data_IF_685864627347
#
_entry.id   IF_685864627347
#
_cell.length_a   1.000
_cell.length_b   1.000
_cell.length_c   1.000
_cell.angle_alpha   90.00
_cell.angle_beta   90.00
_cell.angle_gamma   90.00
#
_symmetry.space_group_name_H-M   'P 1'
#
loop_
_entity.id
_entity.type
_entity.pdbx_description
1 polymer ?
#
# COMPACT_ATOMS: atom_id res chain seq x y z
N UNK A 1 36.40 -8.49 51.25
CA UNK A 1 35.18 -8.41 49.80
C UNK A 1 35.36 -7.74 49.34
N UNK A 2 35.59 -7.90 47.81
CA UNK A 2 35.31 -7.51 46.75
C UNK A 2 33.53 -7.27 45.91
N UNK A 3 32.92 -6.06 46.21
CA UNK A 3 31.72 -6.20 45.48
C UNK A 3 32.02 -6.40 44.10
N UNK A 4 31.63 -7.87 43.28
CA UNK A 4 30.53 -7.32 42.08
C UNK A 4 29.74 -7.12 41.98
N UNK A 5 29.18 -6.04 40.80
CA UNK A 5 27.99 -6.08 39.93
C UNK A 5 27.97 -4.48 39.76
N UNK A 6 29.30 -4.24 38.91
CA UNK A 6 28.68 -3.01 38.06
C UNK A 6 27.76 -3.41 37.12
N UNK A 7 26.56 -3.63 37.33
CA UNK A 7 25.50 -3.94 36.07
C UNK A 7 24.73 -2.75 35.70
N UNK A 8 25.26 -2.44 34.79
CA UNK A 8 24.74 -1.47 33.98
C UNK A 8 23.85 -1.92 33.48
N UNK A 9 22.33 -0.96 34.62
CA UNK A 9 21.11 -1.32 34.07
C UNK A 9 20.67 -0.33 33.12
N UNK A 10 20.18 -1.23 31.93
CA UNK A 10 19.30 -0.89 30.79
C UNK A 10 18.48 0.11 31.01
N UNK A 11 17.94 1.21 31.21
CA UNK A 11 16.70 1.75 31.76
C UNK A 11 15.65 0.71 30.72
N UNK A 12 14.77 0.76 31.52
CA UNK A 12 14.01 -0.31 30.90
C UNK A 12 12.49 0.80 29.87
N UNK A 13 13.32 1.01 28.99
CA UNK A 13 12.18 1.88 28.46
C UNK A 13 10.71 1.42 27.82
N UNK A 14 9.72 1.84 28.67
CA UNK A 14 8.09 1.15 28.71
C UNK A 14 7.59 1.12 27.03
N UNK A 15 7.50 -0.24 26.38
CA UNK A 15 6.96 -0.18 25.04
C UNK A 15 5.35 -0.23 25.14
N UNK A 16 4.79 0.49 24.25
CA UNK A 16 3.43 0.81 23.87
C UNK A 16 3.13 -0.34 22.96
N UNK A 17 2.17 -1.39 23.08
CA UNK A 17 1.47 -1.86 22.76
C UNK A 17 -0.02 -2.00 22.07
N UNK A 18 -0.71 -1.63 21.01
CA UNK A 18 -0.92 -0.96 20.55
C UNK A 18 -1.82 -2.71 19.46
N UNK A 19 -3.42 -2.79 19.79
CA UNK A 19 -4.04 -3.54 19.58
C UNK A 19 -5.26 -3.25 19.24
N UNK A 20 -5.64 -3.56 17.59
CA UNK A 20 -6.39 -3.50 16.85
C UNK A 20 -7.06 -4.47 16.08
N UNK A 21 -8.46 -3.97 15.92
CA UNK A 21 -9.26 -5.90 15.82
C UNK A 21 -9.09 -5.58 14.31
N UNK A 22 -8.72 -6.46 13.11
CA UNK A 22 -8.86 -6.46 11.51
C UNK A 22 -9.83 -7.82 11.40
N UNK A 23 -10.81 -7.24 10.53
CA UNK A 23 -11.23 -8.33 9.84
C UNK A 23 -10.43 -9.80 8.84
N UNK A 24 -10.68 -10.78 8.98
CA UNK A 24 -10.31 -11.83 8.44
C UNK A 24 -9.98 -11.80 6.96
N UNK A 25 -8.96 -11.13 6.09
CA UNK A 25 -8.63 -11.45 4.61
C UNK A 25 -8.17 -10.74 4.12
N UNK A 26 -7.81 -9.05 5.01
CA UNK A 26 -7.74 -7.95 4.34
C UNK A 26 -6.11 -7.83 3.90
N UNK A 27 -5.37 -7.89 3.14
CA UNK A 27 -4.36 -7.39 2.89
C UNK A 27 -3.44 -5.90 2.95
N UNK A 28 -2.56 -5.66 3.77
CA UNK A 28 -1.86 -4.69 4.08
C UNK A 28 -1.61 -4.01 3.05
N UNK A 29 -1.67 -2.42 2.76
CA UNK A 29 -1.37 -1.72 1.65
C UNK A 29 -0.04 -1.08 2.21
N UNK A 30 0.63 -1.20 1.45
CA UNK A 30 1.75 0.13 1.36
C UNK A 30 1.10 1.52 0.52
N UNK A 31 2.22 2.43 0.18
CA UNK A 31 2.18 3.81 -0.89
C UNK A 31 3.00 3.14 -2.25
N UNK A 32 1.93 3.33 -2.83
CA UNK A 32 2.37 3.22 -4.03
C UNK A 32 3.99 3.82 -4.49
N UNK A 33 4.83 4.98 -4.02
CA UNK A 33 5.92 4.99 -3.63
C UNK A 33 6.65 4.26 -3.13
N UNK A 34 6.21 3.63 -2.08
CA UNK A 34 6.31 2.87 -1.64
C UNK A 34 7.01 1.38 -2.50
N UNK A 35 5.94 0.57 -2.87
CA UNK A 35 5.97 -0.31 -3.46
C UNK A 35 6.52 -0.26 -4.71
N UNK A 36 7.04 1.09 -5.16
CA UNK A 36 7.77 1.04 -5.83
C UNK A 36 9.31 0.87 -6.17
N UNK A 37 9.04 1.32 -4.82
CA UNK A 37 10.76 1.19 -4.67
C UNK A 37 11.34 0.26 -3.87
N UNK A 38 10.36 -0.87 -3.26
CA UNK A 38 10.74 -2.26 -2.94
C UNK A 38 11.34 -2.85 -4.33
N UNK A 39 10.25 -2.44 -5.14
CA UNK A 39 10.10 -3.39 -6.29
C UNK A 39 11.69 -3.10 -6.65
N UNK A 40 12.09 -1.56 -6.98
CA UNK A 40 13.35 -1.61 -8.03
C UNK A 40 14.36 -1.92 -7.27
N UNK A 41 14.21 -1.86 -5.70
CA UNK A 41 15.38 -1.74 -4.27
C UNK A 41 15.37 -4.16 -5.05
N UNK A 42 14.08 -4.67 -4.89
CA UNK A 42 14.42 -6.14 -5.44
C UNK A 42 15.08 -6.11 -6.97
N UNK A 43 14.82 -5.25 -7.88
CA UNK A 43 15.05 -5.25 -9.45
C UNK A 43 16.72 -4.98 -9.54
N UNK A 44 17.49 -4.36 -8.41
CA UNK A 44 18.62 -4.18 -8.42
C UNK A 44 19.34 -5.15 -7.52
N UNK A 45 19.22 -5.56 -6.94
CA UNK A 45 19.92 -6.94 -6.10
C UNK A 45 19.64 -7.77 -6.81
N UNK A 46 18.61 -8.70 -7.89
CA UNK A 46 18.77 -9.39 -8.59
C UNK A 46 19.79 -9.17 -9.98
N UNK A 47 19.83 -7.73 -10.22
CA UNK A 47 20.55 -7.35 -11.31
C UNK A 47 21.99 -7.81 -11.34
N UNK A 48 22.43 -7.16 -9.68
CA UNK A 48 23.80 -7.44 -9.44
C UNK A 48 24.34 -8.91 -8.92
N UNK A 49 23.40 -9.56 -9.41
CA UNK A 49 24.51 -11.33 -9.66
C UNK A 49 24.33 -11.80 -8.79
N UNK A 50 23.84 -11.95 -7.33
CA UNK A 50 23.37 -12.56 -6.34
C UNK A 50 22.78 -13.81 -6.42
N UNK A 51 22.31 -14.30 -7.93
CA UNK A 51 21.71 -15.49 -8.66
C UNK A 51 22.23 -15.38 -9.75
N UNK A 52 23.54 -15.36 -10.58
CA UNK A 52 24.14 -15.23 -11.64
C UNK A 52 24.04 -16.55 -12.50
N UNK A 53 23.33 -16.40 -13.67
CA UNK A 53 24.18 -17.51 -14.69
C UNK A 53 24.57 -16.89 -15.84
N UNK A 54 24.98 -17.32 -16.49
CA UNK A 54 26.31 -16.73 -17.24
C UNK A 54 26.51 -17.14 -18.50
N UNK A 55 25.39 -18.48 -18.74
CA UNK A 55 24.97 -18.99 -20.27
C UNK A 55 23.22 -18.70 -21.19
N UNK A 56 22.74 -17.85 -21.06
CA UNK A 56 21.68 -17.48 -21.51
C UNK A 56 21.77 -15.75 -21.50
N UNK A 57 22.46 -15.21 -21.84
CA UNK A 57 22.87 -13.94 -22.18
C UNK A 57 22.50 -13.69 -24.06
N UNK A 58 22.78 -14.57 -24.75
CA UNK A 58 22.78 -14.21 -26.33
C UNK A 58 21.01 -14.68 -26.85
N UNK A 59 20.98 -15.83 -25.93
CA UNK A 59 19.57 -16.52 -26.51
C UNK A 59 18.40 -15.38 -25.93
N UNK A 60 18.42 -15.51 -24.74
CA UNK A 60 17.73 -14.13 -24.09
C UNK A 60 17.65 -13.05 -24.48
N UNK A 61 18.91 -12.28 -25.76
CA UNK A 61 18.21 -10.60 -26.27
C UNK A 61 17.79 -11.13 -27.08
N UNK A 62 17.74 -12.37 -27.84
CA UNK A 62 16.59 -12.23 -29.04
C UNK A 62 14.94 -12.53 -28.63
N UNK A 63 15.17 -13.34 -27.63
CA UNK A 63 14.24 -13.65 -27.18
C UNK A 63 13.47 -12.66 -26.36
N UNK A 64 14.11 -11.58 -25.51
CA UNK A 64 14.30 -10.45 -25.06
C UNK A 64 13.70 -9.30 -26.10
N UNK A 65 14.15 -9.07 -27.15
CA UNK A 65 13.48 -8.51 -28.11
C UNK A 65 11.89 -8.49 -29.05
N UNK A 66 11.51 -9.68 -29.00
CA UNK A 66 10.41 -10.38 -29.21
C UNK A 66 9.43 -10.81 -28.02
N UNK A 67 9.48 -10.38 -26.78
CA UNK A 67 8.73 -10.21 -25.88
C UNK A 67 8.60 -8.76 -25.77
N UNK A 68 9.73 -7.91 -25.85
CA UNK A 68 9.50 -6.64 -25.59
C UNK A 68 8.52 -6.31 -26.39
N UNK A 69 8.73 -6.56 -27.55
CA UNK A 69 8.14 -6.42 -28.85
C UNK A 69 6.49 -6.50 -29.12
N UNK A 70 6.20 -8.01 -28.16
CA UNK A 70 4.75 -8.20 -28.12
C UNK A 70 4.34 -7.76 -26.72
N UNK A 71 4.71 -7.42 -25.84
CA UNK A 71 4.05 -6.61 -24.80
C UNK A 71 4.18 -5.33 -24.77
N UNK A 72 4.69 -4.47 -25.68
CA UNK A 72 4.50 -2.99 -25.96
C UNK A 72 3.49 -3.28 -27.13
N UNK A 73 3.74 -4.20 -28.13
CA UNK A 73 2.33 -4.37 -29.00
C UNK A 73 0.92 -4.71 -28.64
N UNK A 74 0.93 -5.61 -27.42
CA UNK A 74 0.23 -5.49 -26.53
C UNK A 74 -0.47 -4.36 -26.04
N UNK A 75 0.07 -3.63 -25.57
CA UNK A 75 0.07 -2.39 -24.79
C UNK A 75 -0.36 -1.20 -25.37
N UNK A 76 0.19 -0.95 -26.50
CA UNK A 76 0.30 -0.04 -27.10
C UNK A 76 -1.09 -0.21 -28.38
N UNK A 77 -1.79 -1.39 -28.72
CA UNK A 77 -2.62 -1.29 -29.54
C UNK A 77 -3.80 -1.64 -28.91
N UNK A 78 -3.94 -2.65 -27.64
CA UNK A 78 -4.65 -2.50 -26.39
C UNK A 78 -5.21 -1.46 -25.50
N UNK A 79 -4.04 -0.11 -25.36
CA UNK A 79 -4.16 0.91 -24.18
C UNK A 79 -3.91 2.38 -24.51
N UNK A 80 -3.25 2.29 -26.00
CA UNK A 80 -2.87 3.18 -27.08
C UNK A 80 -1.91 3.99 -25.94
N UNK A 81 -1.31 3.82 -25.42
CA UNK A 81 -0.23 3.85 -25.22
C UNK A 81 1.23 4.21 -26.16
N UNK A 82 1.98 5.35 -26.40
CA UNK A 82 2.88 5.76 -27.41
C UNK A 82 4.58 5.81 -27.27
N UNK A 83 4.54 6.05 -25.96
CA UNK A 83 5.47 5.55 -25.03
C UNK A 83 5.66 4.62 -23.69
N UNK A 84 6.90 3.52 -23.89
CA UNK A 84 6.59 2.69 -22.75
C UNK A 84 8.07 2.86 -22.39
N UNK A 85 8.91 3.24 -22.25
CA UNK A 85 10.19 3.45 -21.50
C UNK A 85 9.73 3.28 -20.19
N UNK A 86 10.43 2.75 -18.95
CA UNK A 86 10.49 2.13 -18.30
C UNK A 86 10.20 3.55 -17.30
N UNK A 87 10.84 4.87 -17.12
CA UNK A 87 10.59 5.66 -16.86
C UNK A 87 9.28 6.53 -16.97
N UNK A 88 8.62 6.29 -18.04
CA UNK A 88 7.49 7.08 -18.03
C UNK A 88 6.44 6.03 -17.44
N UNK A 89 6.33 4.58 -17.64
CA UNK A 89 5.94 3.70 -16.64
C UNK A 89 5.95 4.15 -15.08
N UNK A 90 6.78 3.92 -14.60
CA UNK A 90 6.82 4.70 -12.98
C UNK A 90 6.55 5.76 -12.85
N UNK A 91 6.15 7.12 -13.90
CA UNK A 91 5.89 8.42 -13.51
C UNK A 91 4.20 8.03 -13.58
N UNK A 92 3.45 7.35 -14.90
CA UNK A 92 2.25 6.71 -14.84
C UNK A 92 1.73 5.90 -13.69
N UNK A 93 2.31 5.54 -12.92
CA UNK A 93 2.00 4.49 -11.86
C UNK A 93 1.77 5.61 -10.86
N UNK A 94 3.01 6.34 -10.22
CA UNK A 94 2.87 7.43 -9.35
C UNK A 94 2.24 8.73 -9.43
N UNK A 95 1.81 8.72 -10.48
CA UNK A 95 0.41 9.61 -10.63
C UNK A 95 -0.57 9.90 -10.03
N UNK A 96 -1.01 10.98 -9.74
CA UNK A 96 -2.20 11.22 -8.80
C UNK A 96 -3.41 12.07 -9.34
N UNK A 97 -3.72 11.03 -10.72
CA UNK A 97 -4.61 11.02 -11.63
C UNK A 97 -4.69 9.75 -12.42
N UNK A 98 -6.04 9.62 -13.33
CA UNK A 98 -5.90 8.85 -14.47
C UNK A 98 -4.90 9.38 -15.68
N UNK A 99 -3.84 9.12 -16.25
CA UNK A 99 -3.16 9.90 -16.93
C UNK A 99 -3.25 9.21 -18.65
N UNK A 100 -4.25 8.35 -18.48
CA UNK A 100 -4.44 7.13 -19.97
C UNK A 100 -5.76 8.14 -20.67
N UNK A 101 -6.11 8.43 -21.24
CA UNK A 101 -7.08 9.91 -21.84
C UNK A 101 -8.05 8.82 -22.68
N UNK A 102 -8.03 7.86 -22.53
CA UNK A 102 -8.94 6.60 -23.10
C UNK A 102 -9.17 5.85 -22.11
N UNK A 103 -9.22 6.25 -20.87
CA UNK A 103 -9.34 5.23 -19.68
C UNK A 103 -10.15 6.72 -18.83
N UNK A 104 -11.43 6.25 -18.23
CA UNK A 104 -12.36 7.09 -17.97
C UNK A 104 -11.63 6.54 -15.94
N UNK A 105 -12.48 7.44 -15.27
CA UNK A 105 -12.10 7.13 -13.83
C UNK A 105 -12.69 6.35 -13.28
N UNK A 106 -12.40 4.68 -12.69
CA UNK A 106 -12.62 3.86 -11.85
C UNK A 106 -12.99 4.17 -10.45
N UNK A 107 -13.88 3.41 -9.95
CA UNK A 107 -14.48 3.50 -8.74
C UNK A 107 -13.66 2.53 -7.92
N UNK A 108 -13.71 2.66 -6.49
CA UNK A 108 -12.35 2.16 -5.70
C UNK A 108 -12.59 0.53 -5.39
N UNK A 109 -14.59 0.22 -5.15
CA UNK A 109 -14.55 -1.27 -5.58
C UNK A 109 -14.24 -2.07 -6.99
N UNK A 110 -14.60 -1.34 -8.21
CA UNK A 110 -13.56 -1.47 -9.05
C UNK A 110 -12.28 -1.91 -9.50
N UNK A 111 -11.83 -0.72 -9.14
CA UNK A 111 -10.18 -0.48 -9.05
C UNK A 111 -10.23 -2.07 -8.20
N UNK A 112 -10.49 -2.22 -7.04
CA UNK A 112 -10.32 -3.10 -5.88
C UNK A 112 -10.44 -5.04 -6.56
N UNK A 113 -11.35 -4.56 -7.16
CA UNK A 113 -12.00 -5.89 -7.53
C UNK A 113 -10.71 -6.29 -9.16
N UNK A 114 -10.68 -5.74 -9.85
CA UNK A 114 -9.40 -5.52 -10.34
C UNK A 114 -8.37 -5.99 -10.11
N UNK A 115 -7.90 -5.46 -9.37
CA UNK A 115 -6.44 -5.74 -7.95
C UNK A 115 -7.06 -7.06 -7.62
N UNK A 116 -7.66 -7.64 -7.69
CA UNK A 116 -7.75 -9.11 -6.19
C UNK A 116 -7.59 -10.12 -7.78
N UNK A 117 -8.48 -10.05 -9.12
CA UNK A 117 -8.50 -10.73 -10.16
C UNK A 117 -6.78 -10.93 -10.47
N UNK A 118 -6.37 -10.14 -10.61
CA UNK A 118 -4.98 -9.96 -10.82
C UNK A 118 -3.99 -10.85 -9.92
N UNK A 119 -3.91 -10.38 -8.65
CA UNK A 119 -3.62 -11.20 -7.18
C UNK A 119 -4.05 -12.75 -7.46
N UNK A 120 -5.32 -13.15 -7.14
CA UNK A 120 -5.46 -14.29 -7.43
C UNK A 120 -4.90 -14.88 -9.10
N UNK A 121 -4.90 -14.40 -10.23
CA UNK A 121 -3.87 -15.21 -10.90
C UNK A 121 -2.37 -15.30 -10.64
N UNK A 122 -1.83 -14.13 -10.04
CA UNK A 122 -0.38 -14.72 -9.81
C UNK A 122 -0.60 -15.29 -8.61
N UNK A 123 -1.16 -15.60 -7.20
CA UNK A 123 -0.82 -16.87 -6.07
C UNK A 123 -1.25 -18.08 -7.17
N UNK A 124 -2.22 -18.35 -7.92
CA UNK A 124 -2.71 -19.31 -8.51
C UNK A 124 -1.39 -19.90 -9.60
N UNK A 125 -0.66 -19.38 -9.94
CA UNK A 125 0.43 -19.09 -10.27
C UNK A 125 1.52 -19.92 -9.57
N UNK A 126 1.73 -19.14 -8.53
CA UNK A 126 2.78 -20.14 -7.36
C UNK A 126 1.90 -21.30 -6.63
N UNK A 127 0.96 -21.15 -6.68
CA UNK A 127 0.80 -22.53 -5.89
C UNK A 127 0.52 -23.63 -6.90
N UNK A 128 0.06 -23.66 -8.36
CA UNK A 128 0.06 -24.16 -9.38
C UNK A 128 1.30 -24.81 -9.39
N UNK A 129 2.60 -24.23 -9.59
CA UNK A 129 4.10 -24.25 -10.00
C UNK A 129 4.40 -25.06 -8.62
N UNK A 130 4.23 -24.75 -7.70
CA UNK A 130 4.54 -25.52 -6.32
C UNK A 130 4.01 -26.60 -6.26
N UNK A 131 2.49 -27.29 -6.34
CA UNK A 131 2.04 -28.35 -6.37
C UNK A 131 2.41 -29.31 -7.30
N UNK A 132 2.57 -29.03 -8.47
CA UNK A 132 3.15 -29.57 -9.72
C UNK A 132 4.50 -30.28 -9.99
N UNK A 133 5.05 -30.16 -8.89
CA UNK A 133 6.82 -30.51 -9.28
C UNK A 133 7.32 -30.38 -9.56
N UNK A 134 6.81 -29.16 -11.11
CA UNK A 134 7.55 -28.59 -12.06
C UNK A 134 7.96 -27.25 -12.32
N UNK A 135 8.53 -27.20 -11.12
CA UNK A 135 9.36 -25.85 -10.54
C UNK A 135 10.37 -26.39 -10.90
N UNK A 136 11.08 -25.79 -12.74
CA UNK A 136 12.91 -25.77 -13.37
C UNK A 136 13.12 -25.28 -11.97
N UNK A 137 14.53 -25.94 -11.29
CA UNK A 137 15.63 -25.05 -10.32
C UNK A 137 15.22 -23.90 -10.17
N UNK A 138 15.07 -22.94 -11.44
CA UNK A 138 15.45 -21.70 -10.93
C UNK A 138 14.24 -20.82 -10.71
N UNK A 139 12.63 -21.39 -10.88
CA UNK A 139 11.24 -21.36 -10.63
C UNK A 139 11.01 -21.35 -9.30
N UNK A 140 11.77 -22.12 -8.23
CA UNK A 140 11.77 -22.50 -7.08
C UNK A 140 12.62 -21.14 -6.68
N UNK A 141 13.66 -20.47 -6.98
CA UNK A 141 14.49 -19.93 -6.33
C UNK A 141 13.34 -18.38 -5.49
N UNK A 142 14.35 -18.31 -3.83
CA UNK A 142 14.04 -17.41 -3.26
C UNK A 142 13.67 -15.64 -4.15
N UNK A 143 14.62 -16.03 -5.36
CA UNK A 143 14.65 -14.99 -6.18
C UNK A 143 12.71 -14.57 -6.79
N UNK A 144 12.83 -15.87 -7.44
CA UNK A 144 11.79 -16.09 -8.24
C UNK A 144 10.36 -15.79 -7.52
N UNK A 145 10.30 -16.21 -5.79
CA UNK A 145 9.50 -15.94 -4.85
C UNK A 145 8.89 -15.05 -4.42
N UNK A 146 10.66 -13.90 -4.71
CA UNK A 146 10.42 -12.57 -3.79
C UNK A 146 9.81 -11.83 -5.03
N UNK A 147 10.42 -12.03 -6.39
CA UNK A 147 9.82 -11.32 -7.70
C UNK A 147 8.11 -11.28 -7.41
N UNK A 148 7.45 -12.18 -7.01
CA UNK A 148 6.27 -12.06 -7.34
C UNK A 148 5.44 -11.63 -5.94
N UNK A 149 6.37 -11.65 -4.77
CA UNK A 149 5.72 -10.81 -4.20
C UNK A 149 6.04 -9.31 -4.11
N UNK A 150 7.01 -8.72 -4.38
CA UNK A 150 7.08 -7.96 -5.23
C UNK A 150 5.89 -6.93 -5.69
N UNK A 151 5.87 -8.19 -7.51
CA UNK A 151 4.83 -7.25 -8.06
C UNK A 151 3.61 -7.35 -7.56
N UNK A 152 2.96 -8.76 -6.69
CA UNK A 152 1.47 -8.52 -5.59
C UNK A 152 1.94 -6.76 -4.75
N UNK A 153 2.77 -6.60 -4.27
CA UNK A 153 2.59 -4.84 -3.60
C UNK A 153 2.22 -4.13 -4.28
N UNK A 154 2.80 -4.11 -5.49
CA UNK A 154 2.87 -3.08 -6.93
C UNK A 154 1.64 -3.09 -7.69
N UNK A 155 0.82 -4.41 -7.73
CA UNK A 155 -0.83 -4.32 -7.71
C UNK A 155 -1.82 -3.57 -6.83
N UNK A 156 -1.13 -4.03 -5.72
CA UNK A 156 -2.16 -3.30 -4.45
C UNK A 156 -1.54 -2.05 -4.30
N UNK A 157 -0.49 -1.81 -4.49
CA UNK A 157 -0.27 -0.09 -4.31
C UNK A 157 -1.21 0.43 -5.62
N UNK A 158 -1.58 0.02 -6.71
CA UNK A 158 -1.52 1.28 -7.93
C UNK A 158 -2.62 1.51 -7.52
N UNK A 159 -3.13 3.44 -7.81
CA UNK A 159 -3.92 4.37 -7.61
C UNK A 159 -5.25 4.67 -8.48
N UNK A 160 -4.50 3.81 -9.51
CA UNK A 160 -5.41 3.93 -11.02
C UNK A 160 -5.34 2.70 -11.62
N UNK A 161 -6.39 3.09 -12.76
CA UNK A 161 -6.25 2.11 -13.90
C UNK A 161 -4.87 1.99 -14.89
N UNK A 162 -4.66 3.07 -14.79
CA UNK A 162 -3.33 3.39 -15.74
C UNK A 162 -1.88 2.90 -14.89
N UNK A 163 -2.00 3.43 -13.73
CA UNK A 163 -1.05 2.79 -12.52
C UNK A 163 -1.23 1.28 -12.48
N UNK A 164 -2.27 0.63 -12.67
CA UNK A 164 -2.57 -1.25 -12.24
C UNK A 164 -1.94 -1.61 -14.06
N UNK A 165 -1.87 -0.87 -15.10
CA UNK A 165 -1.52 -1.25 -16.13
C UNK A 165 -0.16 -0.98 -16.20
N UNK A 166 0.45 0.05 -15.51
CA UNK A 166 2.01 0.63 -15.62
C UNK A 166 2.88 -0.98 -15.12
N UNK A 167 2.15 -1.02 -13.61
CA UNK A 167 2.59 -2.51 -12.73
C UNK A 167 2.70 -3.49 -13.71
N UNK A 168 1.54 -3.60 -14.30
CA UNK A 168 1.87 -5.19 -15.34
C UNK A 168 3.10 -4.67 -16.22
N UNK A 169 3.43 -3.91 -16.86
CA UNK A 169 4.26 -3.59 -17.86
C UNK A 169 5.61 -3.45 -16.86
N UNK A 170 6.19 -2.41 -15.85
CA UNK A 170 6.89 -2.93 -15.11
C UNK A 170 7.50 -4.60 -14.34
N UNK A 171 6.29 -5.07 -13.88
CA UNK A 171 6.84 -6.74 -14.01
C UNK A 171 7.13 -7.30 -15.10
N UNK A 172 6.44 -7.23 -15.93
CA UNK A 172 6.73 -8.01 -17.39
C UNK A 172 8.14 -7.70 -18.02
N UNK A 173 8.76 -6.43 -17.42
CA UNK A 173 9.84 -5.65 -18.35
C UNK A 173 10.94 -6.35 -17.24
N UNK A 174 10.86 -5.96 -15.91
CA UNK A 174 11.36 -6.85 -15.02
C UNK A 174 11.96 -8.09 -14.96
N UNK A 175 11.04 -9.09 -15.28
CA UNK A 175 11.35 -9.98 -15.45
C UNK A 175 11.63 -10.77 -16.80
N UNK A 176 12.03 -9.65 -17.96
CA UNK A 176 12.57 -10.18 -18.95
C UNK A 176 14.14 -9.68 -19.19
N UNK A 177 14.11 -8.58 -18.08
CA UNK A 177 15.58 -8.76 -17.73
C UNK A 177 16.06 -9.63 -17.18
N UNK A 178 15.29 -9.81 -15.77
CA UNK A 178 15.82 -11.51 -15.21
C UNK A 178 16.25 -12.38 -15.88
N UNK A 179 15.52 -12.58 -17.17
CA UNK A 179 16.01 -13.90 -17.77
C UNK A 179 15.08 -15.03 -17.15
N UNK A 180 13.85 -14.76 -16.68
CA UNK A 180 12.63 -15.39 -16.35
C UNK A 180 11.92 -15.90 -18.01
N UNK A 181 12.38 -16.98 -18.10
CA UNK A 181 12.14 -17.26 -19.49
C UNK A 181 11.30 -18.73 -19.03
N UNK A 182 10.04 -18.76 -19.76
CA UNK A 182 9.45 -20.57 -20.34
C UNK A 182 7.89 -20.20 -20.56
N UNK A 183 7.34 -19.69 -21.61
CA UNK A 183 6.04 -19.90 -22.17
C UNK A 183 5.07 -19.80 -20.83
N UNK A 184 5.09 -19.67 -19.65
CA UNK A 184 4.04 -19.71 -18.91
C UNK A 184 4.22 -18.64 -18.11
N UNK A 185 5.28 -18.10 -18.14
CA UNK A 185 5.54 -16.49 -17.36
C UNK A 185 4.90 -15.91 -18.43
N UNK A 186 4.88 -15.52 -19.58
CA UNK A 186 4.46 -14.89 -21.03
C UNK A 186 3.14 -15.37 -20.89
N UNK A 187 2.79 -16.18 -20.88
CA UNK A 187 1.65 -16.78 -20.54
C UNK A 187 0.63 -16.23 -19.52
N UNK A 188 0.94 -15.51 -18.37
CA UNK A 188 0.54 -15.20 -16.87
C UNK A 188 0.44 -13.74 -17.39
N UNK A 189 1.33 -13.34 -17.96
CA UNK A 189 1.60 -11.67 -18.85
C UNK A 189 0.48 -11.72 -19.77
N UNK A 190 0.51 -12.48 -20.73
CA UNK A 190 -0.85 -12.27 -21.66
C UNK A 190 -2.13 -12.52 -21.18
N UNK A 191 -2.04 -13.28 -20.21
CA UNK A 191 -3.38 -13.44 -19.20
C UNK A 191 -4.10 -12.48 -18.31
N UNK A 192 -3.00 -11.96 -17.45
CA UNK A 192 -3.48 -11.03 -17.15
C UNK A 192 -3.36 -9.57 -17.51
N UNK A 193 -3.33 -9.36 -18.80
CA UNK A 193 -3.00 -8.30 -19.67
C UNK A 193 -4.94 -8.49 -20.63
N UNK A 194 -4.99 -9.97 -20.35
CA UNK A 194 -6.40 -10.04 -21.37
C UNK A 194 -7.75 -10.21 -20.58
N UNK A 195 -7.58 -10.61 -19.38
CA UNK A 195 -8.45 -10.66 -18.52
C UNK A 195 -8.47 -9.22 -17.96
N UNK A 196 -7.68 -8.09 -17.58
CA UNK A 196 -7.86 -6.70 -17.57
C UNK A 196 -8.51 -5.88 -18.71
N UNK A 197 -7.84 -6.29 -20.21
CA UNK A 197 -8.75 -5.34 -20.77
C UNK A 197 -9.96 -5.98 -21.50
N UNK A 198 -10.19 -7.45 -21.18
CA UNK A 198 -11.81 -7.42 -21.10
C UNK A 198 -12.80 -7.19 -20.13
N UNK A 199 -12.25 -7.15 -18.79
CA UNK A 199 -13.09 -6.18 -17.52
C UNK A 199 -12.69 -5.22 -17.84
N UNK A 200 -11.93 -4.71 -18.67
CA UNK A 200 -12.53 -2.79 -18.84
C UNK A 200 -13.67 -2.59 -19.64
N UNK A 201 -13.92 -3.63 -20.57
CA UNK A 201 -14.38 -3.44 -21.68
C UNK A 201 -15.97 -3.90 -21.30
N UNK A 202 -16.14 -4.61 -20.03
CA UNK A 202 -17.44 -5.33 -20.00
C UNK A 202 -17.89 -4.33 -18.95
N UNK A 203 -17.10 -3.88 -17.74
CA UNK A 203 -18.16 -3.50 -16.41
C UNK A 203 -16.96 -1.89 -16.01
N UNK A 204 -17.18 -0.47 -16.94
CA UNK A 204 -16.20 0.24 -16.84
C UNK A 204 -17.34 1.48 -17.05
N UNK A 205 -18.43 1.70 -15.75
CA UNK A 205 -19.38 2.51 -15.83
C UNK A 205 -17.95 3.70 -15.38
N UNK A 206 -18.07 4.89 -16.02
CA UNK A 206 -17.10 5.91 -15.23
C UNK A 206 -18.21 6.66 -14.04
N UNK A 207 -17.32 6.73 -12.61
CA UNK A 207 -17.81 7.39 -11.53
C UNK A 207 -16.81 8.41 -11.36
N UNK A 208 -16.46 9.37 -11.99
CA UNK A 208 -16.02 10.42 -11.58
C UNK A 208 -15.86 11.45 -10.29
N UNK A 209 -16.47 11.16 -9.01
CA UNK A 209 -16.90 11.83 -7.88
C UNK A 209 -16.71 10.54 -7.23
N UNK A 210 -16.96 9.74 -7.55
CA UNK A 210 -15.88 8.11 -7.05
C UNK A 210 -14.64 8.00 -7.10
N UNK A 211 -14.58 8.60 -7.52
CA UNK A 211 -12.60 8.03 -8.54
C UNK A 211 -11.48 7.41 -7.07
N UNK A 212 -11.39 6.42 -7.44
CA UNK A 212 -10.40 5.40 -6.47
C UNK A 212 -9.47 6.02 -6.04
N UNK A 213 -8.45 6.63 -7.27
CA UNK A 213 -7.27 7.77 -6.75
C UNK A 213 -7.49 8.70 -6.17
N UNK A 214 -8.68 9.81 -5.90
CA UNK A 214 -8.73 10.59 -4.93
C UNK A 214 -8.82 10.07 -3.33
N UNK A 215 -9.25 8.86 -3.85
CA UNK A 215 -9.49 8.28 -2.19
C UNK A 215 -8.00 7.80 -1.79
N UNK A 216 -7.56 6.90 -2.61
CA UNK A 216 -6.24 6.62 -1.98
C UNK A 216 -5.49 7.89 -2.12
N UNK A 217 -5.40 9.06 -3.15
CA UNK A 217 -4.22 10.14 -2.57
C UNK A 217 -4.61 10.28 -1.26
N UNK A 218 -5.62 10.24 -0.88
CA UNK A 218 -6.29 10.99 0.73
C UNK A 218 -5.59 10.34 1.67
N UNK A 219 -5.99 8.71 1.43
CA UNK A 219 -4.89 7.92 2.12
C UNK A 219 -3.30 7.85 2.82
N UNK A 220 -3.13 8.35 1.07
CA UNK A 220 -1.81 8.13 1.73
C UNK A 220 -0.84 9.54 1.91
N UNK A 221 -1.68 10.31 2.26
CA UNK A 221 -1.48 11.52 2.33
C UNK A 221 -1.74 11.80 3.93
N UNK A 222 -3.02 11.19 4.05
CA UNK A 222 -2.87 10.45 5.54
C UNK A 222 -1.88 10.22 6.27
N UNK A 223 -1.58 8.74 5.94
CA UNK A 223 -0.58 8.09 6.34
C UNK A 223 0.60 8.73 6.67
N UNK A 224 1.27 9.42 5.57
CA UNK A 224 2.77 10.35 5.77
C UNK A 224 2.55 11.20 7.23
N UNK A 225 1.35 11.53 7.05
CA UNK A 225 1.54 12.55 8.15
C UNK A 225 1.45 12.06 9.88
N UNK A 226 0.55 10.94 9.49
CA UNK A 226 0.80 9.85 10.92
C UNK A 226 1.87 9.50 11.18
N UNK A 227 2.75 8.47 10.23
CA UNK A 227 3.92 8.36 9.99
C UNK A 227 5.08 9.46 10.76
N UNK A 228 4.85 11.29 10.17
CA UNK A 228 5.82 12.08 10.75
C UNK A 228 5.34 12.25 12.23
N UNK A 229 4.06 11.92 12.37
CA UNK A 229 3.27 12.40 13.76
C UNK A 229 3.74 11.51 15.16
N UNK A 230 4.39 10.09 14.49
CA UNK A 230 5.17 8.74 15.04
C UNK A 230 6.48 9.15 15.20
N UNK A 231 7.15 9.58 13.97
CA UNK A 231 8.27 9.96 14.27
C UNK A 231 8.68 11.04 15.86
N UNK A 232 8.31 11.82 15.58
CA UNK A 232 8.30 13.04 16.44
C UNK A 232 7.84 12.67 17.92
N UNK A 233 7.46 11.22 18.17
CA UNK A 233 6.41 10.77 19.43
C UNK A 233 6.50 9.44 19.82
N UNK A 234 6.78 8.76 19.05
CA UNK A 234 6.60 7.05 18.37
C UNK A 234 8.20 6.38 18.06
N UNK A 235 8.65 5.81 18.13
CA UNK A 235 9.61 5.33 17.02
C UNK A 235 8.82 4.03 17.18
N UNK A 236 8.52 3.43 15.87
CA UNK A 236 7.74 2.03 15.39
C UNK A 236 8.62 1.35 15.54
N UNK A 237 8.39 0.23 16.43
CA UNK A 237 9.39 -0.87 16.64
C UNK A 237 9.09 -1.95 15.57
N UNK A 238 7.88 -2.52 15.71
CA UNK A 238 7.67 -3.86 14.68
C UNK A 238 6.01 -3.82 15.18
N UNK A 239 5.61 -4.84 14.31
CA UNK A 239 4.39 -5.11 13.85
C UNK A 239 4.28 -6.57 13.92
N UNK A 240 3.44 -7.44 14.51
CA UNK A 240 2.63 -8.47 14.63
C UNK A 240 1.55 -8.78 14.00
N UNK A 241 1.06 -9.89 13.47
CA UNK A 241 -0.10 -10.19 12.68
C UNK A 241 -0.95 -10.99 13.53
N UNK A 242 -1.95 -11.34 13.91
CA UNK A 242 -2.60 -12.50 14.24
C UNK A 242 -3.91 -12.75 13.70
N UNK A 243 -4.82 -13.58 13.80
CA UNK A 243 -5.83 -13.91 12.48
C UNK A 243 -7.22 -12.87 12.44
N UNK A 244 -7.33 -12.34 13.48
CA UNK A 244 -8.29 -10.80 14.53
C UNK A 244 -7.73 -9.88 14.68
N UNK A 245 -6.06 -9.63 14.52
CA UNK A 245 -5.80 -8.31 15.83
C UNK A 245 -4.16 -8.03 14.58
N UNK A 246 -3.88 -7.00 14.95
CA UNK A 246 -2.68 -6.81 14.42
C UNK A 246 -2.00 -5.96 15.80
N UNK A 247 -0.85 -5.88 16.12
CA UNK A 247 -0.12 -5.43 17.36
C UNK A 247 1.02 -4.75 16.95
N UNK A 248 0.90 -3.74 17.24
CA UNK A 248 1.86 -2.29 16.72
C UNK A 248 2.78 -1.77 18.30
N UNK A 249 3.94 -2.13 17.87
CA UNK A 249 5.04 -1.85 18.91
C UNK A 249 5.64 -0.63 19.41
N UNK A 250 5.89 0.45 19.86
CA UNK A 250 6.32 1.46 19.83
C UNK A 250 7.27 2.13 20.90
N UNK A 251 8.20 2.30 20.58
CA UNK A 251 8.46 3.34 21.94
C UNK A 251 8.95 4.35 22.01
N UNK A 252 8.35 4.74 23.07
CA UNK A 252 7.75 6.48 23.14
C UNK A 252 9.19 7.67 23.21
N UNK A 253 8.91 8.25 22.34
CA UNK A 253 10.03 9.69 22.50
C UNK A 253 10.02 10.31 23.55
N UNK A 254 10.73 9.84 24.52
CA UNK A 254 11.20 10.89 25.78
C UNK A 254 11.24 12.55 25.72
N UNK A 255 10.03 13.28 26.70
CA UNK A 255 10.34 14.61 26.11
C UNK A 255 10.86 15.12 27.60
N UNK A 256 10.92 14.47 28.72
CA UNK A 256 11.56 15.09 30.26
C UNK A 256 10.25 14.48 31.05
N UNK A 257 10.32 15.41 32.28
CA UNK A 257 10.10 14.99 33.64
C UNK A 257 8.77 15.74 33.56
N UNK A 258 8.29 16.96 33.01
CA UNK A 258 6.88 17.32 33.23
C UNK A 258 5.55 17.00 32.09
N UNK A 259 6.21 15.88 31.15
CA UNK A 259 5.66 15.45 30.27
C UNK A 259 4.67 14.36 30.82
N UNK A 260 3.36 14.45 30.48
CA UNK A 260 1.81 13.41 30.67
C UNK A 260 1.90 12.44 29.55
N UNK A 261 2.74 11.57 30.32
CA UNK A 261 2.93 10.03 29.65
C UNK A 261 1.73 9.36 29.13
N UNK A 262 0.68 9.27 30.40
CA UNK A 262 -0.43 8.47 29.70
C UNK A 262 -1.37 9.05 28.61
N UNK A 263 -1.35 10.47 28.74
CA UNK A 263 -1.78 11.20 27.50
C UNK A 263 -1.69 10.82 26.66
N UNK A 264 -0.11 10.67 26.20
CA UNK A 264 0.93 10.38 25.20
C UNK A 264 0.32 9.00 24.38
N UNK A 265 0.71 8.15 25.80
CA UNK A 265 0.80 6.58 25.48
C UNK A 265 -0.94 6.63 24.57
N UNK A 266 -1.91 6.92 25.38
CA UNK A 266 -2.90 6.71 25.09
C UNK A 266 -3.60 7.73 23.34
N UNK A 267 -2.90 8.24 23.40
CA UNK A 267 -2.69 9.60 21.97
C UNK A 267 -2.21 8.72 20.95
N UNK A 268 -0.90 7.98 20.98
CA UNK A 268 -0.33 7.14 20.19
C UNK A 268 -1.17 5.76 19.86
N UNK A 269 -2.01 5.00 20.79
CA UNK A 269 -2.95 4.71 20.40
C UNK A 269 -4.13 4.92 19.50
N UNK A 270 -4.81 6.08 19.37
CA UNK A 270 -6.06 6.97 18.54
C UNK A 270 -4.66 6.76 17.68
N UNK A 271 -3.62 7.32 17.26
CA UNK A 271 -3.11 7.29 16.21
C UNK A 271 -3.11 6.40 15.44
N UNK A 272 -2.65 5.05 15.97
CA UNK A 272 -1.68 3.65 15.67
C UNK A 272 -3.81 3.55 15.00
N UNK A 273 -4.63 3.16 15.71
CA UNK A 273 -5.78 2.54 14.99
C UNK A 273 -6.19 3.08 13.66
N UNK A 274 -6.21 4.83 13.84
CA UNK A 274 -6.07 5.45 12.45
C UNK A 274 -5.40 4.69 11.65
N UNK A 275 -3.82 4.74 11.57
CA UNK A 275 -3.16 4.42 11.03
C UNK A 275 -3.29 3.04 9.99
N UNK A 276 -3.80 2.47 11.16
CA UNK A 276 -4.01 0.33 11.01
C UNK A 276 -5.10 0.42 10.22
N UNK A 277 -6.45 1.39 10.38
CA UNK A 277 -7.61 1.36 9.69
C UNK A 277 -7.20 1.65 8.13
N UNK A 278 -6.19 2.39 8.01
CA UNK A 278 -5.73 3.67 6.69
C UNK A 278 -5.23 2.37 6.39
N UNK A 279 -4.15 1.28 6.44
CA UNK A 279 -3.45 0.69 6.09
C UNK A 279 -4.09 -0.66 5.33
N UNK A 280 -5.20 -0.99 6.01
CA UNK A 280 -5.64 -2.12 5.56
C UNK A 280 -6.83 -1.77 5.05
N UNK A 281 -7.37 -0.88 5.07
CA UNK A 281 -8.71 0.27 4.21
C UNK A 281 -9.79 -0.18 4.69
N UNK A 282 -9.87 -0.46 6.20
CA UNK A 282 -11.18 -1.08 6.88
C UNK A 282 -11.18 -0.49 8.49
N UNK A 283 -12.92 0.29 8.17
CA UNK A 283 -13.03 0.56 9.95
C UNK A 283 -14.53 -0.08 10.33
N UNK A 284 -14.36 -0.48 11.43
CA UNK A 284 -15.56 -1.39 12.13
C UNK A 284 -15.87 -2.51 11.48
N UNK A 285 -14.99 -3.27 10.45
CA UNK A 285 -15.08 -4.28 9.63
C UNK A 285 -16.12 -4.12 8.27
N UNK A 286 -16.12 -2.65 8.16
CA UNK A 286 -16.55 -2.38 6.54
C UNK A 286 -15.02 -2.21 5.87
N UNK A 287 -15.67 -2.23 4.50
CA UNK A 287 -14.09 -1.59 3.68
C UNK A 287 -14.32 -0.23 3.60
N UNK A 288 -12.92 0.43 3.94
CA UNK A 288 -13.05 1.85 3.18
C UNK A 288 -13.22 2.06 1.98
N UNK A 289 -13.82 1.89 1.49
CA UNK A 289 -14.61 2.32 -0.73
C UNK A 289 -15.12 3.35 -0.86
N UNK A 290 -15.14 4.59 0.09
CA UNK A 290 -15.87 5.13 -0.19
C UNK A 290 -15.42 6.66 0.55
N UNK A 291 -15.38 7.80 0.38
CA UNK A 291 -15.11 9.14 1.03
C UNK A 291 -15.98 8.88 2.45
N UNK A 292 -16.69 8.85 2.78
CA UNK A 292 -17.91 8.76 3.90
C UNK A 292 -16.88 8.11 4.99
N UNK A 293 -17.16 6.67 4.43
CA UNK A 293 -16.35 5.57 5.74
C UNK A 293 -15.10 6.34 6.04
N UNK A 294 -14.32 6.95 4.96
CA UNK A 294 -12.95 7.73 5.44
C UNK A 294 -13.27 8.99 6.58
N UNK A 295 -14.34 9.27 5.84
CA UNK A 295 -14.70 10.75 7.25
C UNK A 295 -15.13 10.20 8.57
N UNK A 296 -16.22 9.03 8.43
CA UNK A 296 -15.94 8.25 9.81
C UNK A 296 -14.95 8.18 10.56
N UNK A 297 -14.34 7.07 9.88
CA UNK A 297 -12.31 7.04 10.57
C UNK A 297 -12.02 8.06 11.13
N UNK A 298 -11.75 9.24 10.30
CA UNK A 298 -11.59 10.06 10.96
C UNK A 298 -12.27 11.02 11.78
N UNK A 299 -13.29 11.07 11.66
CA UNK A 299 -14.02 11.69 13.13
C UNK A 299 -14.18 10.77 13.91
N UNK A 300 -14.26 9.82 13.79
CA UNK A 300 -13.63 8.79 15.18
C UNK A 300 -12.56 8.89 15.75
N UNK A 301 -11.68 8.88 15.12
CA UNK A 301 -10.26 9.52 15.91
C UNK A 301 -10.19 10.86 16.10
N UNK A 302 -11.28 11.58 15.87
CA UNK A 302 -11.09 12.75 16.84
C UNK A 302 -11.24 13.46 17.57
N UNK A 303 -12.97 12.29 17.67
CA UNK A 303 -13.84 12.22 18.74
C UNK A 303 -13.13 11.22 20.53
N UNK A 304 -12.33 10.00 19.56
CA UNK A 304 -10.95 9.41 20.83
C UNK A 304 -10.06 10.45 21.19
N UNK A 305 -9.35 11.44 20.43
CA UNK A 305 -8.24 12.03 20.66
C UNK A 305 -9.32 13.52 22.17
N UNK A 306 -10.07 13.80 21.88
CA UNK A 306 -10.94 14.64 22.17
C UNK A 306 -11.07 13.64 24.02
N UNK A 307 -11.90 12.72 23.94
CA UNK A 307 -11.90 12.05 24.87
C UNK A 307 -11.07 11.29 25.74
N UNK A 308 -9.66 10.82 25.22
CA UNK A 308 -8.21 10.61 25.82
C UNK A 308 -7.90 12.19 26.10
N UNK A 309 -8.17 13.56 25.97
CA UNK A 309 -7.70 14.75 25.98
C UNK A 309 -8.26 14.53 27.72
N UNK A 310 -9.93 14.55 27.50
CA UNK A 310 -10.57 14.87 28.66
C UNK A 310 -10.24 13.69 29.93
N UNK A 311 -9.88 12.90 29.67
CA UNK A 311 -9.32 11.49 30.91
C UNK A 311 -8.39 11.95 31.55
N UNK A 312 -7.12 11.95 30.27
CA UNK A 312 -5.73 12.48 31.20
C UNK A 312 -5.32 13.51 31.34
N UNK A 313 -5.73 14.53 30.47
CA UNK A 313 -5.17 15.82 30.25
C UNK A 313 -5.26 16.78 31.91
N UNK A 314 -4.64 17.61 31.94
CA UNK A 314 -4.01 18.08 33.17
C UNK A 314 -4.46 19.31 32.96
N UNK A 315 -4.26 20.51 33.88
CA UNK A 315 -4.56 22.28 33.42
C UNK A 315 -3.75 22.93 32.35
N UNK A 316 -2.58 22.07 32.48
CA UNK A 316 -1.75 22.86 31.43
C UNK A 316 -1.16 22.26 29.90
N UNK A 317 -2.21 20.90 30.07
CA UNK A 317 -1.96 20.00 28.66
C UNK A 317 -2.63 21.04 27.68
N UNK A 318 -2.11 20.86 26.56
CA UNK A 318 -2.97 21.76 25.24
C UNK A 318 -3.68 20.35 24.63
N UNK A 319 -4.54 20.19 23.74
CA UNK A 319 -5.38 19.59 22.66
C UNK A 319 -4.81 18.63 22.05
N UNK A 320 -3.50 19.06 21.43
CA UNK A 320 -1.80 18.51 21.48
C UNK A 320 -1.84 18.33 19.86
N UNK A 321 -0.74 17.80 19.69
CA UNK A 321 -0.49 17.93 17.74
C UNK A 321 -1.49 16.77 17.43
N UNK A 322 -1.82 15.67 17.87
CA UNK A 322 -2.60 15.15 16.99
C UNK A 322 -4.07 15.38 16.83
N UNK A 323 -4.50 16.73 17.63
CA UNK A 323 -6.01 17.57 17.33
C UNK A 323 -5.81 18.06 16.36
N UNK A 324 -4.54 18.90 16.13
CA UNK A 324 -4.18 19.77 14.80
C UNK A 324 -4.19 18.94 13.82
N UNK A 325 -3.53 17.95 13.71
CA UNK A 325 -3.49 17.41 12.51
C UNK A 325 -4.37 16.14 12.23
N UNK A 326 -5.38 15.84 13.12
CA UNK A 326 -6.67 15.51 12.63
C UNK A 326 -7.55 16.44 11.67
N UNK A 327 -7.89 17.47 12.40
CA UNK A 327 -8.51 18.75 11.88
C UNK A 327 -8.15 18.73 10.64
N UNK A 328 -6.83 19.23 10.59
CA UNK A 328 -6.05 19.68 9.30
C UNK A 328 -6.17 18.47 7.84
N UNK A 329 -6.13 17.05 8.55
CA UNK A 329 -6.89 15.92 7.43
C UNK A 329 -8.13 15.85 7.30
N UNK A 330 -8.96 16.10 8.21
CA UNK A 330 -10.68 16.59 8.16
C UNK A 330 -10.62 17.93 6.55
N UNK A 331 -10.13 18.86 6.94
CA UNK A 331 -9.75 20.11 5.66
C UNK A 331 -9.86 19.45 4.51
N UNK A 332 -8.49 18.58 4.46
CA UNK A 332 -8.08 18.10 3.40
C UNK A 332 -8.93 17.16 2.51
N UNK A 333 -9.37 16.57 3.49
CA UNK A 333 -10.73 15.48 3.06
C UNK A 333 -11.55 16.29 2.49
N UNK A 334 -12.38 17.22 2.94
CA UNK A 334 -13.40 17.94 2.75
C UNK A 334 -13.21 18.80 1.52
N UNK A 335 -11.74 19.48 1.12
CA UNK A 335 -11.18 20.21 0.04
C UNK A 335 -11.35 19.25 -1.51
N UNK A 336 -11.06 17.38 -0.76
CA UNK A 336 -11.15 16.85 -1.98
C UNK A 336 -12.08 15.82 -2.45
N UNK A 337 -13.32 16.43 -1.22
CA UNK A 337 -14.44 15.59 -1.87
C UNK A 337 -15.73 16.16 -0.75
N UNK A 338 -15.94 18.16 -1.62
CA UNK A 338 -16.87 18.82 -0.97
C UNK A 338 -18.35 18.72 -0.80
N UNK A 339 -18.31 17.52 -1.63
CA UNK A 339 -19.87 17.02 -1.49
C UNK A 339 -20.40 15.98 -0.05
N UNK A 340 -18.97 16.07 0.68
CA UNK A 340 -19.48 15.48 2.14
C UNK A 340 -20.18 16.73 2.75
N UNK A 341 -19.67 17.98 2.80
CA UNK A 341 -19.93 19.08 3.61
C UNK A 341 -21.46 19.17 3.36
N UNK A 342 -21.76 19.05 2.23
CA UNK A 342 -23.30 19.01 1.14
C UNK A 342 -24.09 18.32 2.08
N UNK A 343 -23.98 17.13 2.38
CA UNK A 343 -24.57 16.26 2.78
C UNK A 343 -24.80 16.17 4.22
N UNK A 344 -23.70 16.88 5.30
CA UNK A 344 -23.65 17.36 6.62
C UNK A 344 -25.12 18.63 6.76
N UNK A 345 -25.04 19.58 6.22
CA UNK A 345 -25.83 20.57 5.83
C UNK A 345 -27.18 19.60 5.65
N UNK A 346 -27.43 19.18 5.07
CA UNK A 346 -29.00 18.32 4.85
C UNK A 346 -29.34 17.37 5.77
N UNK A 347 -28.03 16.89 6.42
CA UNK A 347 -28.79 16.34 7.68
C UNK A 347 -28.93 17.11 8.43
N UNK A 348 -28.58 18.13 9.03
CA UNK A 348 -28.53 19.22 9.76
C UNK A 348 -30.09 20.19 9.90
N UNK A 349 -30.34 19.92 9.01
CA UNK A 349 -31.76 21.16 8.77
C UNK A 349 -33.40 19.59 8.65
N UNK A 350 -33.86 19.31 9.27
CA UNK A 350 -34.89 18.56 9.90
C UNK A 350 -35.90 19.50 9.34
#
# INVERSE_FOLDING_TARGET
MSCFFDSKRKPFHPVIVCRVSLQKNQEKRGTAQSSLTRFKQMQEKLAHGQFAHSDLANQLKLIHGKLQTILDFAITKKFKITDISQSVMEKIYLADRETLTSINAVSVKKLQYLKDILIKQLLNYKIAKQTRGLLGKQEASPAYLQFLSKSQDLIIGSKTLSALMASLFLMAKCAVQLGFSKSAFLQLFLNLSTTLATSIKTNLESDATAAAWRLEKTRERLLVKLEDYFSKRALFISSQENQDYVFSSFHPVNKGYFFNKRLQNARIDVANALWMQLQYMSYQGEVIDNPTVLQNALKKAMADNERVYRLYGGVFDKKGKLANLLEECEGELLAIFPELSLRQNAQSHP
#
